data_IF_877149929878
#
_entry.id   IF_877149929878
#
_cell.length_a   1.000
_cell.length_b   1.000
_cell.length_c   1.000
_cell.angle_alpha   90.00
_cell.angle_beta   90.00
_cell.angle_gamma   90.00
#
_symmetry.space_group_name_H-M   'P 1'
#
loop_
_entity.id
_entity.type
_entity.pdbx_description
1 polymer ?
#
# COMPACT_ATOMS: atom_id res chain seq x y z
N UNK A 1 -8.32 -9.70 15.82
CA UNK A 1 -8.91 -9.20 16.53
C UNK A 1 -8.83 -9.84 17.89
N UNK A 2 -8.61 -9.01 18.86
CA UNK A 2 -8.02 -9.29 20.07
C UNK A 2 -9.81 -9.93 20.86
N UNK A 3 -9.70 -10.32 21.89
CA UNK A 3 -10.93 -10.98 22.14
C UNK A 3 -11.32 -9.82 23.22
N UNK A 4 -11.07 -8.57 23.39
CA UNK A 4 -12.10 -7.76 23.86
C UNK A 4 -12.84 -6.76 22.73
N UNK A 5 -12.26 -6.83 21.33
CA UNK A 5 -12.51 -6.35 20.66
C UNK A 5 -13.81 -7.15 19.91
N UNK A 6 -13.78 -8.84 20.36
CA UNK A 6 -14.86 -9.50 19.75
C UNK A 6 -15.76 -9.41 20.45
N UNK A 7 -15.67 -9.20 22.24
CA UNK A 7 -16.82 -8.80 23.17
C UNK A 7 -17.48 -7.51 22.99
N UNK A 8 -16.89 -6.48 22.42
CA UNK A 8 -17.68 -5.25 22.24
C UNK A 8 -18.13 -4.95 20.74
N UNK A 9 -18.05 -5.80 20.25
CA UNK A 9 -19.05 -5.86 19.13
C UNK A 9 -20.01 -7.11 19.18
N UNK A 10 -20.00 -8.15 19.70
CA UNK A 10 -21.36 -8.64 20.22
C UNK A 10 -22.17 -8.01 21.41
N UNK A 11 -21.53 -7.30 22.19
CA UNK A 11 -22.16 -6.01 22.67
C UNK A 11 -22.81 -5.02 21.86
N UNK A 12 -22.28 -4.55 21.25
CA UNK A 12 -22.93 -3.71 19.51
C UNK A 12 -24.52 -4.61 19.14
N UNK A 13 -24.06 -5.86 18.96
CA UNK A 13 -25.09 -6.54 17.92
C UNK A 13 -26.28 -7.07 18.61
N UNK A 14 -26.03 -7.20 20.02
CA UNK A 14 -26.87 -7.65 20.86
C UNK A 14 -27.75 -6.48 21.12
N UNK A 15 -27.44 -4.81 21.38
CA UNK A 15 -28.12 -3.50 21.64
C UNK A 15 -28.90 -3.60 20.08
N UNK A 16 -28.45 -3.13 19.33
CA UNK A 16 -28.56 -3.16 17.51
C UNK A 16 -30.03 -4.05 17.34
N UNK A 17 -29.91 -5.42 18.09
CA UNK A 17 -31.02 -6.51 17.70
C UNK A 17 -32.42 -5.93 18.60
N UNK A 18 -32.16 -5.57 19.51
CA UNK A 18 -33.07 -4.93 20.26
C UNK A 18 -33.32 -3.15 20.43
N UNK A 19 -32.47 -2.73 19.45
CA UNK A 19 -33.30 -1.30 19.61
C UNK A 19 -32.90 -0.77 18.14
N UNK A 20 -32.61 -1.11 16.92
CA UNK A 20 -32.70 -0.43 15.75
C UNK A 20 -32.26 -1.62 14.94
N UNK A 21 -33.15 -3.16 14.60
CA UNK A 21 -33.05 -4.16 14.15
C UNK A 21 -32.33 -4.05 12.61
N UNK A 22 -33.30 -2.90 11.82
CA UNK A 22 -32.72 -2.27 10.52
C UNK A 22 -31.17 -1.40 10.11
N UNK A 23 -30.48 -1.94 11.20
CA UNK A 23 -29.01 -1.23 11.66
C UNK A 23 -28.17 -2.56 11.42
N UNK A 24 -28.76 -3.73 11.50
CA UNK A 24 -27.76 -5.32 11.53
C UNK A 24 -27.23 -5.44 10.54
N UNK A 25 -28.09 -5.03 8.82
CA UNK A 25 -27.47 -5.50 7.70
C UNK A 25 -26.03 -4.13 7.50
N UNK A 26 -26.44 -3.18 8.34
CA UNK A 26 -25.27 -1.74 8.21
C UNK A 26 -24.29 -2.16 8.82
N UNK A 27 -24.51 -3.02 10.17
CA UNK A 27 -23.08 -3.26 10.86
C UNK A 27 -22.26 -4.53 10.16
N UNK A 28 -23.32 -5.78 9.60
CA UNK A 28 -22.95 -6.93 8.93
C UNK A 28 -21.73 -5.82 7.75
N UNK A 29 -22.20 -4.91 6.79
CA UNK A 29 -21.46 -4.45 5.75
C UNK A 29 -20.88 -3.52 6.31
N UNK A 30 -20.59 -3.17 7.29
CA UNK A 30 -19.37 -2.03 7.95
C UNK A 30 -18.04 -4.05 8.21
N UNK A 31 -18.52 -4.73 8.76
CA UNK A 31 -18.08 -5.73 9.17
C UNK A 31 -16.85 -6.33 8.25
N UNK A 32 -17.72 -6.37 6.50
CA UNK A 32 -17.03 -6.87 5.57
C UNK A 32 -16.15 -6.10 5.34
N UNK A 33 -16.39 -4.76 5.20
CA UNK A 33 -14.90 -3.39 4.55
C UNK A 33 -13.82 -3.62 5.73
N UNK A 34 -14.00 -4.12 6.70
CA UNK A 34 -12.64 -3.74 7.88
C UNK A 34 -11.66 -4.58 7.10
N UNK A 35 -11.19 -5.47 6.95
CA UNK A 35 -9.89 -5.90 6.18
C UNK A 35 -9.69 -5.03 4.79
N UNK A 36 -10.72 -4.29 4.34
CA UNK A 36 -10.47 -3.45 3.57
C UNK A 36 -10.02 -2.57 3.88
N UNK A 37 -10.51 -1.33 5.12
CA UNK A 37 -10.03 -0.77 5.94
C UNK A 37 -8.28 -0.70 6.45
N UNK A 38 -8.33 -1.91 6.93
CA UNK A 38 -6.99 -2.24 7.60
C UNK A 38 -5.64 -2.27 6.25
N UNK A 39 -6.49 -3.18 5.20
CA UNK A 39 -4.90 -2.70 4.07
C UNK A 39 -5.21 -1.16 3.31
N UNK A 40 -6.16 -0.09 3.51
CA UNK A 40 -5.78 0.94 2.95
C UNK A 40 -5.28 1.86 3.95
N UNK A 41 -5.17 1.33 5.52
CA UNK A 41 -4.30 1.90 6.69
C UNK A 41 -3.34 2.00 6.52
N UNK A 42 -2.85 0.57 6.17
CA UNK A 42 -1.65 0.33 6.08
C UNK A 42 -0.90 0.41 4.77
N UNK A 43 -1.69 0.35 3.80
CA UNK A 43 -0.91 0.66 2.30
C UNK A 43 -0.77 2.04 2.66
N UNK A 44 -1.45 2.90 2.90
CA UNK A 44 -0.98 4.40 2.99
C UNK A 44 0.14 4.54 4.32
N UNK A 45 0.16 4.17 5.36
CA UNK A 45 1.20 4.27 5.94
C UNK A 45 2.03 3.74 5.57
N UNK A 46 2.66 2.79 4.84
CA UNK A 46 3.53 2.40 3.57
C UNK A 46 4.03 3.51 2.64
N UNK A 47 3.23 3.80 1.67
CA UNK A 47 3.45 4.62 0.51
C UNK A 47 4.11 5.83 0.64
N UNK A 48 4.42 6.68 1.69
CA UNK A 48 5.05 7.87 1.44
C UNK A 48 6.37 6.95 1.76
N UNK A 49 6.87 5.89 2.18
CA UNK A 49 8.04 5.24 2.36
C UNK A 49 8.47 4.12 1.49
N UNK A 50 7.75 4.24 0.73
CA UNK A 50 7.61 3.25 -0.60
C UNK A 50 8.54 3.79 -1.97
N UNK A 51 9.39 3.40 -2.67
CA UNK A 51 10.00 3.35 -3.61
C UNK A 51 9.37 2.13 -5.11
N UNK A 52 8.78 2.94 -6.04
CA UNK A 52 8.34 2.02 -7.22
C UNK A 52 10.19 2.52 -8.51
N UNK A 53 10.46 1.05 -8.85
CA UNK A 53 11.57 1.09 -9.54
C UNK A 53 10.83 0.34 -10.80
N UNK A 54 11.22 0.78 -12.15
CA UNK A 54 10.60 0.73 -13.59
C UNK A 54 11.72 -0.20 -14.52
N UNK A 55 12.03 -0.80 -15.06
CA UNK A 55 12.64 -1.11 -15.64
C UNK A 55 14.04 -1.91 -15.28
N UNK A 56 13.95 -2.89 -14.10
CA UNK A 56 14.48 -3.54 -13.64
C UNK A 56 14.35 -5.07 -14.57
N UNK A 57 15.51 -5.45 -15.10
CA UNK A 57 15.50 -6.77 -15.85
C UNK A 57 14.55 -8.21 -14.95
N UNK A 58 13.89 -8.74 -15.29
CA UNK A 58 12.89 -10.06 -14.55
C UNK A 58 14.18 -10.99 -14.35
N UNK A 59 14.13 -11.69 -13.02
CA UNK A 59 14.90 -13.06 -13.49
C UNK A 59 14.37 -14.39 -14.36
N UNK A 60 15.04 -15.14 -14.47
CA UNK A 60 14.46 -15.94 -15.76
C UNK A 60 13.49 -16.74 -14.73
N UNK A 61 12.23 -17.29 -15.16
CA UNK A 61 11.61 -17.51 -14.78
C UNK A 61 11.51 -19.40 -14.17
N UNK A 62 12.59 -19.62 -14.99
CA UNK A 62 13.18 -20.83 -14.84
C UNK A 62 13.95 -21.14 -12.96
N UNK A 63 14.11 -20.26 -12.27
CA UNK A 63 14.86 -19.89 -11.35
C UNK A 63 13.93 -21.08 -9.97
N UNK A 64 14.99 -21.15 -9.31
CA UNK A 64 14.35 -21.51 -7.56
C UNK A 64 13.54 -20.03 -7.61
N UNK A 65 12.69 -20.08 -6.64
CA UNK A 65 11.84 -18.80 -6.07
C UNK A 65 13.01 -17.90 -5.30
N UNK A 66 13.99 -18.82 -4.52
CA UNK A 66 14.83 -18.01 -3.82
C UNK A 66 15.73 -17.47 -4.56
N UNK A 67 16.60 -17.71 -5.61
CA UNK A 67 17.25 -17.39 -6.68
C UNK A 67 16.68 -15.60 -7.23
N UNK A 68 15.64 -15.82 -7.70
CA UNK A 68 14.90 -15.07 -8.08
C UNK A 68 14.80 -13.87 -7.26
N UNK A 69 14.51 -13.71 -6.22
CA UNK A 69 14.33 -13.20 -4.92
C UNK A 69 16.38 -12.64 -4.54
N UNK A 70 17.00 -13.28 -4.89
CA UNK A 70 18.10 -12.78 -4.84
C UNK A 70 18.80 -11.72 -5.79
N UNK A 71 18.40 -12.53 -6.96
CA UNK A 71 18.55 -11.43 -8.17
C UNK A 71 17.49 -10.18 -8.18
N UNK A 72 16.69 -10.05 -7.80
CA UNK A 72 15.83 -8.59 -7.84
C UNK A 72 16.72 -8.24 -6.17
N UNK A 73 17.09 -8.62 -4.93
CA UNK A 73 17.33 -7.94 -4.22
C UNK A 73 18.82 -6.80 -4.28
N UNK A 74 19.49 -8.09 -5.11
CA UNK A 74 20.66 -7.68 -5.48
C UNK A 74 20.83 -6.28 -6.57
N UNK A 75 19.68 -6.35 -7.50
CA UNK A 75 19.48 -5.29 -8.56
C UNK A 75 19.02 -3.69 -8.13
N UNK A 76 17.94 -4.19 -6.73
CA UNK A 76 17.92 -2.69 -6.31
C UNK A 76 19.23 -2.66 -5.30
N UNK A 77 19.61 -3.37 -4.50
CA UNK A 77 21.24 -2.90 -3.90
C UNK A 77 21.64 -2.18 -5.01
N UNK A 78 21.99 -2.41 -6.12
CA UNK A 78 23.31 -2.00 -7.42
C UNK A 78 22.44 -0.54 -7.69
N UNK A 79 21.22 -0.43 -7.64
CA UNK A 79 20.97 0.95 -8.04
C UNK A 79 20.78 1.90 -6.88
N UNK A 80 20.50 1.35 -5.90
CA UNK A 80 20.68 2.14 -4.47
C UNK A 80 22.28 2.62 -4.28
N UNK A 81 23.08 1.87 -4.91
CA UNK A 81 24.43 2.17 -4.35
C UNK A 81 24.75 3.49 -5.91
N UNK A 82 24.54 2.83 -6.91
CA UNK A 82 24.50 4.30 -8.14
C UNK A 82 23.81 5.51 -8.01
N UNK A 83 22.98 5.37 -7.16
CA UNK A 83 22.04 6.80 -6.44
C UNK A 83 22.93 7.38 -5.29
N UNK A 84 23.90 6.51 -4.95
CA UNK A 84 24.58 6.86 -3.12
C UNK A 84 23.49 7.38 -2.33
N UNK A 85 22.49 6.37 -2.06
CA UNK A 85 22.07 6.28 -1.37
C UNK A 85 21.61 5.12 -0.38
N UNK A 86 22.32 5.34 0.88
CA UNK A 86 22.18 5.05 2.11
C UNK A 86 20.74 4.20 2.94
N UNK A 87 20.38 3.51 2.19
CA UNK A 87 19.20 2.72 2.35
C UNK A 87 18.94 1.14 2.86
N UNK A 88 18.27 0.63 3.20
CA UNK A 88 17.58 -1.00 3.92
C UNK A 88 16.53 -1.15 3.82
N UNK A 89 15.78 -1.59 2.60
CA UNK A 89 14.72 -1.49 2.05
C UNK A 89 14.15 -2.63 3.61
N UNK A 90 13.26 -2.97 4.00
CA UNK A 90 12.74 -3.76 4.96
C UNK A 90 12.25 -4.66 4.28
N UNK A 91 11.38 -4.31 2.86
CA UNK A 91 10.78 -5.82 2.20
C UNK A 91 10.99 -5.45 0.51
N UNK A 92 11.50 -6.44 -0.43
CA UNK A 92 11.04 -5.81 -1.74
C UNK A 92 10.01 -6.62 -2.39
N UNK A 93 9.35 -6.55 -3.05
CA UNK A 93 8.35 -7.36 -3.81
C UNK A 93 8.54 -6.75 -5.27
N UNK A 94 8.34 -7.67 -6.11
CA UNK A 94 7.34 -7.60 -7.73
C UNK A 94 6.32 -7.51 -7.50
N UNK A 95 5.58 -6.15 -7.92
CA UNK A 95 4.40 -5.78 -8.96
C UNK A 95 3.80 -6.30 -9.90
N UNK A 96 3.35 -7.31 -10.22
CA UNK A 96 2.43 -7.23 -11.34
C UNK A 96 1.94 -5.94 -11.95
N UNK A 97 2.60 -6.23 -13.24
CA UNK A 97 1.58 -4.61 -13.77
C UNK A 97 1.10 -3.10 -13.34
N UNK A 98 1.88 -2.27 -12.80
CA UNK A 98 1.32 -1.09 -12.68
C UNK A 98 0.41 -0.18 -13.39
N UNK A 99 -0.69 -0.38 -13.65
CA UNK A 99 -1.42 0.15 -14.68
C UNK A 99 -0.72 1.65 -14.23
N UNK A 100 -0.14 2.74 -14.65
CA UNK A 100 0.06 3.79 -14.80
C UNK A 100 -0.80 5.08 -14.75
N UNK A 101 -1.85 4.89 -14.12
CA UNK A 101 -2.34 6.69 -14.07
C UNK A 101 -1.32 7.64 -13.89
N UNK A 102 -0.99 8.11 -14.67
CA UNK A 102 -0.19 9.12 -15.21
C UNK A 102 -0.38 10.42 -14.27
N UNK A 103 0.21 10.38 -13.05
CA UNK A 103 -0.39 12.07 -12.20
C UNK A 103 0.18 12.81 -13.20
N UNK A 104 -0.97 13.80 -13.73
CA UNK A 104 -0.21 14.51 -14.79
C UNK A 104 0.76 15.66 -14.46
N UNK A 105 1.40 16.45 -15.33
CA UNK A 105 2.90 17.03 -14.01
C UNK A 105 2.09 18.88 -13.50
N UNK A 106 1.88 19.39 -12.38
CA UNK A 106 1.62 20.20 -11.73
C UNK A 106 2.28 21.13 -12.91
N UNK A 107 1.04 21.98 -13.44
CA UNK A 107 1.78 22.85 -14.40
C UNK A 107 2.65 24.44 -13.77
N UNK A 108 3.79 24.83 -14.10
CA UNK A 108 4.60 25.70 -13.10
C UNK A 108 3.93 27.06 -13.27
N UNK A 109 3.60 27.49 -12.67
CA UNK A 109 3.19 29.08 -12.12
C UNK A 109 4.26 29.79 -12.72
N UNK A 110 3.83 29.91 -13.93
CA UNK A 110 4.61 31.53 -14.59
C UNK A 110 4.57 32.73 -13.70
N UNK A 111 5.24 33.44 -13.12
CA UNK A 111 5.36 34.80 -12.43
C UNK A 111 5.66 35.54 -13.02
N UNK A 112 5.05 36.32 -14.51
CA UNK A 112 5.77 37.37 -15.29
C UNK A 112 6.34 38.64 -14.32
N UNK A 113 7.58 39.14 -13.59
CA UNK A 113 7.97 40.00 -13.32
C UNK A 113 7.79 41.15 -14.63
N UNK A 114 7.07 41.86 -14.06
CA UNK A 114 7.02 43.43 -14.67
C UNK A 114 8.08 44.23 -14.42
N UNK A 115 9.30 44.51 -15.73
CA UNK A 115 9.91 45.71 -14.83
C UNK A 115 9.17 47.06 -15.49
N UNK A 116 9.76 47.90 -14.39
CA UNK A 116 8.79 49.18 -14.82
C UNK A 116 10.10 50.18 -15.93
#
# INVERSE_FOLDING_TARGET
>A
MDEDSISLLEKIHGILLSKAPEAIPLLEQLISKFPTFSNKIVEAEKRPRSLVIIGVPEPDATLAPSARQLHTEKSVTNILDALDVEARPMYTTVTADFSTEVVSPMKPHEHTIKHN
#
